data_IF_446890235853
#
_entry.id   IF_446890235853
#
_cell.length_a   1.000
_cell.length_b   1.000
_cell.length_c   1.000
_cell.angle_alpha   90.00
_cell.angle_beta   90.00
_cell.angle_gamma   90.00
#
_symmetry.space_group_name_H-M   'P 1'
#
loop_
_entity.id
_entity.type
_entity.pdbx_description
1 polymer ?
#
# COMPACT_ATOMS: atom_id res chain seq x y z
N UNK A 1 -9.58 5.31 -12.77
CA UNK A 1 -8.12 4.94 -13.41
C UNK A 1 -7.77 5.53 -14.43
N UNK A 2 -7.50 7.01 -14.27
CA UNK A 2 -6.93 7.69 -15.30
C UNK A 2 -5.93 7.19 -16.37
N UNK A 3 -5.40 5.98 -16.16
CA UNK A 3 -4.49 4.80 -17.36
C UNK A 3 -2.98 5.06 -16.68
N UNK A 4 -2.85 5.63 -15.04
CA UNK A 4 -1.75 5.73 -14.82
C UNK A 4 -0.78 4.67 -14.37
N UNK A 5 -1.75 3.31 -13.98
CA UNK A 5 -1.48 2.50 -14.20
C UNK A 5 -0.69 2.07 -15.30
N UNK A 6 -1.72 1.42 -16.42
CA UNK A 6 -0.97 1.22 -17.61
C UNK A 6 -0.07 1.86 -18.00
N UNK A 7 0.44 2.91 -17.94
CA UNK A 7 1.23 4.00 -18.66
C UNK A 7 2.37 3.36 -17.36
N UNK A 8 2.50 3.31 -16.02
CA UNK A 8 3.20 2.91 -14.93
C UNK A 8 4.30 1.17 -15.74
N UNK A 9 2.89 0.61 -16.22
CA UNK A 9 3.62 -0.85 -16.25
C UNK A 9 4.49 -0.81 -17.92
N UNK A 10 3.71 0.16 -18.23
CA UNK A 10 4.52 0.19 -19.89
C UNK A 10 6.07 0.69 -19.84
N UNK A 11 6.14 1.98 -19.14
CA UNK A 11 7.51 2.45 -19.12
C UNK A 11 7.81 2.92 -17.70
N UNK A 12 8.06 2.32 -16.62
CA UNK A 12 8.44 2.11 -14.99
C UNK A 12 9.21 3.83 -14.76
N UNK A 13 10.34 4.06 -15.52
CA UNK A 13 11.59 4.62 -15.13
C UNK A 13 10.34 5.87 -15.47
N UNK A 14 9.59 5.84 -16.61
CA UNK A 14 8.74 7.80 -17.02
C UNK A 14 7.78 7.71 -16.06
N UNK A 15 7.09 7.06 -15.80
CA UNK A 15 5.83 7.17 -15.11
C UNK A 15 5.89 6.84 -13.39
N UNK A 16 6.73 6.53 -12.54
CA UNK A 16 7.05 6.01 -11.51
C UNK A 16 7.04 7.39 -10.60
N UNK A 17 7.46 8.46 -11.18
CA UNK A 17 6.99 9.88 -10.18
C UNK A 17 6.15 9.91 -10.40
N UNK A 18 4.80 10.23 -11.26
CA UNK A 18 3.77 10.64 -11.76
C UNK A 18 2.67 9.41 -11.03
N UNK A 19 3.12 8.30 -10.96
CA UNK A 19 1.88 7.01 -10.23
C UNK A 19 1.95 7.92 -8.72
N UNK A 20 3.22 7.91 -8.06
CA UNK A 20 3.63 7.87 -6.60
C UNK A 20 2.79 9.70 -6.64
N UNK A 21 2.87 10.38 -7.02
CA UNK A 21 2.46 11.83 -6.63
C UNK A 21 1.07 11.67 -7.44
N UNK A 22 0.33 11.24 -8.12
CA UNK A 22 -1.09 10.92 -8.40
C UNK A 22 -1.96 9.81 -7.63
N UNK A 23 -1.06 8.77 -6.64
CA UNK A 23 -1.49 7.67 -4.82
C UNK A 23 -1.52 8.98 -4.33
N UNK A 24 -0.79 9.53 -3.82
CA UNK A 24 -0.51 10.74 -2.76
C UNK A 24 -1.50 11.65 -2.93
N UNK A 25 -1.70 12.28 -4.15
CA UNK A 25 -3.12 13.07 -3.87
C UNK A 25 -4.31 12.78 -3.77
N UNK A 26 -4.41 11.55 -4.89
CA UNK A 26 -5.69 11.04 -3.71
C UNK A 26 -5.88 10.11 -2.62
N UNK A 27 -4.92 10.44 -1.82
CA UNK A 27 -4.90 10.00 -0.66
C UNK A 27 -5.37 11.10 0.38
N UNK A 28 -4.61 12.08 -0.39
CA UNK A 28 -4.78 13.55 0.39
C UNK A 28 -6.19 14.06 0.09
N UNK A 29 -7.10 13.96 -1.42
CA UNK A 29 -8.31 13.76 -1.54
C UNK A 29 -9.34 13.22 -0.53
N UNK A 30 -9.24 11.59 -0.08
CA UNK A 30 -9.53 10.80 0.79
C UNK A 30 -9.60 11.76 2.56
N UNK A 31 -8.61 12.20 2.82
CA UNK A 31 -8.62 12.41 3.90
C UNK A 31 -9.33 13.62 4.00
N UNK A 32 -8.99 14.61 2.84
CA UNK A 32 -9.81 16.11 3.36
C UNK A 32 -11.91 15.84 3.08
N UNK A 33 -12.01 14.28 3.02
CA UNK A 33 -13.40 13.94 2.70
C UNK A 33 -13.76 13.04 4.22
N UNK A 34 -12.89 12.71 5.15
CA UNK A 34 -12.95 11.75 6.32
C UNK A 34 -14.00 12.73 7.28
N UNK A 35 -14.63 12.30 7.90
CA UNK A 35 -15.36 13.01 9.34
C UNK A 35 -14.50 12.08 10.06
N UNK A 36 -13.53 13.38 10.70
CA UNK A 36 -12.91 12.99 11.76
C UNK A 36 -13.58 13.17 13.53
N UNK A 37 -15.20 12.84 13.72
CA UNK A 37 -15.72 12.10 14.47
C UNK A 37 -16.11 10.84 14.19
N UNK A 38 -15.71 10.49 13.30
CA UNK A 38 -16.02 8.88 13.09
C UNK A 38 -15.10 8.35 12.43
N UNK A 39 -15.20 6.66 12.81
CA UNK A 39 -14.45 5.87 12.07
C UNK A 39 -14.21 5.96 10.76
N UNK A 40 -13.32 6.12 10.00
CA UNK A 40 -12.55 6.00 8.95
C UNK A 40 -11.87 5.19 8.37
N UNK A 41 -12.31 4.32 7.60
CA UNK A 41 -11.40 2.69 7.40
C UNK A 41 -11.39 2.95 5.54
N UNK A 42 -9.57 3.00 5.29
CA UNK A 42 -9.51 3.23 3.90
C UNK A 42 -8.53 2.15 4.07
N UNK A 43 -8.40 1.67 2.16
CA UNK A 43 -7.51 0.97 1.83
C UNK A 43 -5.94 1.40 1.63
N UNK A 44 -4.99 1.45 2.50
CA UNK A 44 -3.81 1.95 2.63
C UNK A 44 -3.71 3.04 3.04
N UNK A 45 -2.57 3.84 3.32
CA UNK A 45 -2.00 5.08 3.70
C UNK A 45 -1.47 5.88 3.45
N UNK A 46 -0.95 7.22 3.42
CA UNK A 46 0.40 7.66 3.21
C UNK A 46 1.48 6.89 3.32
N UNK A 47 1.81 6.08 4.40
CA UNK A 47 3.10 5.28 4.75
C UNK A 47 3.60 4.71 4.12
N UNK A 48 2.45 3.74 3.24
CA UNK A 48 2.82 2.46 2.44
C UNK A 48 3.39 2.94 0.90
N UNK A 49 3.55 4.58 0.72
CA UNK A 49 3.94 5.40 -0.57
C UNK A 49 5.31 5.28 -0.12
N UNK A 50 5.72 5.56 0.87
CA UNK A 50 7.13 5.80 2.06
C UNK A 50 7.93 4.60 1.82
N UNK A 51 7.60 3.43 2.71
CA UNK A 51 8.20 2.45 3.41
C UNK A 51 7.78 1.05 2.08
N UNK A 52 6.77 1.04 1.32
CA UNK A 52 6.58 -0.15 0.23
C UNK A 52 6.80 0.37 -1.01
N UNK A 53 5.96 1.13 -1.56
CA UNK A 53 5.59 1.11 -2.81
C UNK A 53 6.64 2.28 -3.45
N UNK A 54 7.15 3.29 -3.09
CA UNK A 54 8.47 4.49 -2.93
C UNK A 54 9.53 3.71 -2.85
N UNK A 55 9.33 3.15 -1.94
CA UNK A 55 11.06 2.58 -1.28
C UNK A 55 11.28 1.37 -2.21
N UNK A 56 10.13 0.46 -2.60
CA UNK A 56 10.55 -0.82 -3.89
C UNK A 56 11.16 -0.32 -4.85
N UNK A 57 10.46 0.96 -5.23
CA UNK A 57 11.07 1.79 -6.82
C UNK A 57 12.60 2.17 -6.62
N UNK A 58 12.50 2.89 -5.56
CA UNK A 58 13.87 3.64 -5.05
C UNK A 58 15.25 2.15 -5.04
N UNK A 59 14.62 1.13 -4.38
CA UNK A 59 15.57 -0.03 -4.45
C UNK A 59 15.80 -0.67 -5.92
N UNK A 60 14.97 -0.09 -6.76
CA UNK A 60 14.85 -1.27 -7.73
C UNK A 60 15.57 0.00 -9.06
N UNK A 61 16.55 0.99 -8.61
CA UNK A 61 16.84 2.16 -9.18
C UNK A 61 15.84 3.09 -10.20
N UNK A 62 14.39 2.49 -9.97
CA UNK A 62 13.45 3.03 -10.88
C UNK A 62 13.48 4.20 -10.72
N UNK A 63 13.24 4.95 -9.48
CA UNK A 63 12.69 6.18 -8.93
C UNK A 63 14.25 6.79 -8.69
N UNK A 64 14.77 7.96 -8.95
CA UNK A 64 15.90 8.76 -8.50
C UNK A 64 16.28 8.97 -6.63
N UNK A 65 17.39 9.17 -6.25
CA UNK A 65 16.96 9.36 -5.04
C UNK A 65 16.29 10.90 -4.72
N UNK A 66 16.32 12.01 -5.11
CA UNK A 66 15.70 13.30 -4.95
C UNK A 66 14.31 13.08 -5.50
N UNK A 67 14.01 12.02 -6.50
CA UNK A 67 12.53 11.91 -6.59
C UNK A 67 11.53 11.00 -5.70
N UNK A 68 12.68 9.98 -4.75
CA UNK A 68 12.16 9.73 -3.50
C UNK A 68 11.90 10.20 -2.74
N UNK A 69 13.03 10.87 -2.16
CA UNK A 69 13.49 12.32 -0.62
C UNK A 69 12.02 13.48 -1.39
N UNK A 70 11.82 13.76 -2.55
CA UNK A 70 10.16 14.70 -2.71
C UNK A 70 9.29 13.98 -2.92
N UNK A 71 9.00 12.62 -2.78
CA UNK A 71 8.13 12.01 -2.30
C UNK A 71 8.18 11.93 -1.19
N UNK A 72 8.54 11.50 0.26
CA UNK A 72 8.97 11.65 1.47
C UNK A 72 8.40 12.77 2.06
N UNK A 73 9.28 14.11 1.34
CA UNK A 73 8.85 15.66 1.91
C UNK A 73 7.21 15.87 1.31
N UNK A 74 6.91 15.92 0.04
CA UNK A 74 5.54 15.76 0.29
C UNK A 74 4.59 15.00 1.09
N UNK A 75 5.17 13.69 1.86
CA UNK A 75 4.22 12.68 2.45
C UNK A 75 4.91 13.56 3.79
N UNK A 76 5.43 13.82 4.28
CA UNK A 76 5.69 14.45 5.56
C UNK A 76 4.62 15.97 5.63
N UNK A 77 4.76 16.70 4.22
CA UNK A 77 3.91 18.00 4.29
C UNK A 77 2.33 17.88 4.67
N UNK A 78 1.88 16.80 3.68
CA UNK A 78 0.54 16.81 3.75
C UNK A 78 -0.15 14.77 3.73
N UNK A 79 0.80 14.38 4.55
CA UNK A 79 0.26 13.28 4.70
C UNK A 79 -0.25 12.49 6.26
N UNK A 80 -1.23 11.67 6.13
CA UNK A 80 -1.71 11.69 7.56
C UNK A 80 -0.63 10.05 7.56
N UNK A 81 -0.98 9.87 9.67
CA UNK A 81 -0.98 8.70 9.96
C UNK A 81 -1.81 7.78 10.64
N UNK A 82 -2.28 6.57 10.46
CA UNK A 82 -3.29 6.64 10.76
C UNK A 82 -3.25 5.64 12.60
N UNK A 83 -4.44 5.55 12.92
CA UNK A 83 -4.29 5.54 14.30
C UNK A 83 -4.17 4.00 14.91
N UNK A 84 -5.40 3.37 13.68
CA UNK A 84 -4.70 1.91 13.92
C UNK A 84 -4.53 0.93 12.58
N UNK A 85 -3.87 0.26 12.31
CA UNK A 85 -3.29 -0.86 10.95
C UNK A 85 -3.98 -2.29 11.05
N UNK A 86 -4.90 -2.57 10.00
CA UNK A 86 -4.98 -4.34 10.00
C UNK A 86 -3.92 -4.59 8.92
N UNK A 87 -3.49 -5.73 8.70
CA UNK A 87 -2.57 -5.82 7.98
C UNK A 87 -3.12 -7.54 7.64
N UNK A 88 -3.58 -7.18 6.04
CA UNK A 88 -4.51 -9.00 5.19
C UNK A 88 -3.25 -9.45 5.30
N UNK A 89 -2.40 -10.47 6.03
CA UNK A 89 -1.70 -10.95 5.97
C UNK A 89 -1.73 -12.44 4.98
N UNK A 90 -1.50 -12.64 3.75
CA UNK A 90 -1.16 -13.68 2.77
C UNK A 90 -0.12 -14.68 2.23
N UNK A 91 0.01 -15.43 1.71
CA UNK A 91 1.65 -16.02 1.24
C UNK A 91 1.75 -15.49 -0.38
N UNK A 92 2.44 -15.23 -0.68
CA UNK A 92 3.19 -14.60 -2.14
C UNK A 92 2.00 -15.34 -3.07
N UNK A 93 2.04 -16.74 -3.04
CA UNK A 93 1.43 -17.75 -3.83
C UNK A 93 -0.05 -17.44 -3.85
N UNK A 94 -0.97 -17.18 -3.23
CA UNK A 94 -2.47 -16.78 -2.88
C UNK A 94 -2.29 -15.55 -3.39
N UNK A 95 -1.35 -14.44 -3.26
CA UNK A 95 -1.49 -12.92 -4.24
C UNK A 95 -1.25 -13.46 -5.54
N UNK A 96 -0.42 -14.22 -6.31
CA UNK A 96 -0.36 -14.19 -7.44
C UNK A 96 -1.36 -14.94 -8.03
N UNK A 97 -2.33 -15.82 -6.99
CA UNK A 97 -3.53 -16.53 -7.72
C UNK A 97 -4.45 -15.64 -8.36
N UNK A 98 -4.78 -14.43 -6.54
CA UNK A 98 -6.05 -13.43 -6.80
C UNK A 98 -5.73 -12.85 -8.06
N UNK A 99 -4.17 -12.13 -8.23
CA UNK A 99 -3.92 -11.32 -9.43
C UNK A 99 -4.43 -12.31 -10.45
N UNK A 100 -3.86 -13.24 -10.99
CA UNK A 100 -4.18 -13.86 -12.08
C UNK A 100 -6.02 -14.24 -12.33
N UNK A 101 -6.80 -14.45 -10.86
CA UNK A 101 -8.57 -15.10 -11.34
C UNK A 101 -9.12 -13.39 -11.39
N UNK A 102 -8.02 -12.23 -10.99
CA UNK A 102 -8.87 -10.96 -11.11
C UNK A 102 -8.44 -10.65 -12.39
N UNK A 103 -7.99 -10.72 -13.33
CA UNK A 103 -7.40 -10.48 -14.77
C UNK A 103 -7.25 -9.06 -15.06
N UNK A 104 -6.92 -8.28 -14.55
CA UNK A 104 -6.47 -7.00 -15.07
C UNK A 104 -5.54 -7.24 -16.08
N UNK A 105 -5.58 -6.70 -17.50
CA UNK A 105 -4.91 -6.65 -18.42
C UNK A 105 -3.38 -5.96 -18.22
N UNK A 106 -3.77 -4.89 -17.30
CA UNK A 106 -2.28 -4.14 -16.91
C UNK A 106 -1.24 -4.96 -15.71
N UNK A 107 -1.79 -5.80 -15.07
CA UNK A 107 -1.16 -7.03 -14.64
C UNK A 107 -0.74 -7.92 -14.65
N UNK A 108 -0.97 -8.48 -16.49
CA UNK A 108 -0.79 -9.54 -16.93
C UNK A 108 1.11 -10.22 -16.98
N UNK A 109 1.78 -9.29 -16.38
CA UNK A 109 3.47 -9.54 -16.48
C UNK A 109 3.72 -9.44 -14.95
N UNK A 110 3.01 -9.24 -14.25
CA UNK A 110 3.27 -9.09 -12.93
C UNK A 110 3.81 -10.48 -12.47
N UNK A 111 5.17 -11.09 -12.48
CA UNK A 111 5.63 -12.39 -11.99
C UNK A 111 5.87 -12.39 -10.03
N UNK A 112 6.01 -13.41 -9.75
CA UNK A 112 6.23 -13.57 -8.61
C UNK A 112 7.74 -13.15 -7.30
N UNK A 113 8.33 -13.13 -8.21
CA UNK A 113 9.51 -12.32 -7.58
C UNK A 113 9.07 -10.74 -6.97
N UNK A 114 8.09 -9.99 -7.61
CA UNK A 114 7.86 -8.70 -7.80
C UNK A 114 6.77 -8.77 -6.50
N UNK A 115 6.24 -9.59 -6.61
CA UNK A 115 5.04 -9.97 -5.21
C UNK A 115 5.96 -10.47 -3.95
N UNK A 116 7.00 -11.01 -4.01
CA UNK A 116 7.62 -11.62 -2.86
C UNK A 116 8.42 -9.96 -2.51
N UNK A 117 8.62 -9.66 -3.31
CA UNK A 117 9.12 -8.02 -2.84
C UNK A 117 8.63 -7.02 -2.46
N UNK A 118 7.40 -6.87 -2.87
CA UNK A 118 6.32 -6.45 -2.17
C UNK A 118 5.84 -6.59 -0.70
N UNK A 119 5.53 -8.39 -0.90
CA UNK A 119 5.66 -9.07 0.64
C UNK A 119 6.67 -8.72 1.40
N UNK A 120 7.70 -9.12 1.25
CA UNK A 120 8.89 -8.34 2.34
C UNK A 120 9.00 -7.26 2.48
N UNK A 121 8.47 -6.06 1.82
CA UNK A 121 8.49 -4.82 2.02
C UNK A 121 7.55 -4.23 3.09
N UNK A 122 6.43 -5.19 3.19
CA UNK A 122 5.29 -4.99 3.77
C UNK A 122 5.37 -5.37 5.39
N UNK A 123 6.23 -6.64 5.37
CA UNK A 123 6.54 -7.41 6.58
C UNK A 123 7.47 -6.31 7.41
N UNK A 124 8.59 -6.03 6.72
CA UNK A 124 9.19 -4.71 7.47
C UNK A 124 8.40 -3.55 7.79
N UNK A 125 7.32 -2.97 7.00
CA UNK A 125 6.74 -1.83 6.85
C UNK A 125 6.06 -2.29 8.55
N UNK A 126 5.13 -3.47 8.74
CA UNK A 126 4.48 -3.74 9.55
C UNK A 126 5.13 -4.22 10.80
N UNK A 127 6.15 -5.24 10.76
CA UNK A 127 6.89 -5.20 12.30
C UNK A 127 8.16 -4.89 12.43
N UNK A 128 8.39 -3.64 11.89
CA UNK A 128 9.51 -3.15 12.33
C UNK A 128 8.71 -1.33 12.40
N UNK A 129 8.81 -1.00 10.82
CA UNK A 129 8.66 0.93 10.78
C UNK A 129 7.69 0.90 11.73
N UNK A 130 6.00 0.19 11.60
CA UNK A 130 5.32 0.95 12.55
C UNK A 130 5.32 0.96 14.07
N UNK A 131 6.02 -0.46 14.87
CA UNK A 131 6.13 -0.46 15.84
C UNK A 131 7.35 1.11 16.32
N UNK A 132 8.41 0.71 15.48
CA UNK A 132 9.81 1.40 16.37
C UNK A 132 9.23 3.11 16.35
N UNK A 133 9.15 3.85 15.12
CA UNK A 133 8.86 5.04 14.31
C UNK A 133 7.59 5.60 14.76
N UNK A 134 6.72 5.02 14.50
CA UNK A 134 4.63 5.55 15.23
C UNK A 134 4.02 5.26 16.13
N UNK A 135 4.88 3.78 16.84
CA UNK A 135 4.12 3.47 18.16
C UNK A 135 3.14 2.97 17.71
N UNK A 136 2.87 2.04 16.78
CA UNK A 136 1.59 1.34 16.24
C UNK A 136 1.83 0.06 16.27
N UNK A 137 0.92 -0.54 17.43
CA UNK A 137 0.96 -2.40 17.57
C UNK A 137 -0.06 -2.55 15.88
N UNK A 138 0.51 -3.02 15.24
CA UNK A 138 -0.66 -3.49 13.82
C UNK A 138 -1.20 -5.27 14.44
N UNK A 139 -2.66 -4.90 13.65
CA UNK A 139 -3.77 -5.77 14.41
C UNK A 139 -3.94 -7.04 12.70
N UNK A 140 -3.10 -7.89 12.92
CA UNK A 140 -3.04 -9.35 11.96
C UNK A 140 -4.00 -9.97 11.53
N UNK A 141 -4.67 -9.87 10.45
CA UNK A 141 -5.46 -11.24 10.04
C UNK A 141 -4.85 -12.10 9.22
N UNK A 142 -5.48 -12.79 9.11
CA UNK A 142 -5.15 -14.35 8.12
C UNK A 142 -5.86 -14.18 7.01
N UNK A 143 -5.31 -13.30 6.06
CA UNK A 143 -6.60 -13.82 4.36
C UNK A 143 -5.81 -14.51 3.61
N UNK A 144 -5.57 -16.04 4.16
CA UNK A 144 -5.39 -17.31 3.51
C UNK A 144 -6.99 -17.94 3.39
N UNK A 145 -7.92 -16.84 4.62
CA UNK A 145 -8.89 -17.28 4.63
C UNK A 145 -10.34 -17.00 3.35
N UNK A 146 -11.31 -17.59 3.45
CA UNK A 146 -12.18 -17.28 2.50
C UNK A 146 -12.84 -15.77 2.82
N UNK A 147 -13.09 -15.14 1.84
CA UNK A 147 -14.04 -13.44 1.90
C UNK A 147 -14.83 -13.25 3.48
N UNK A 148 -15.53 -14.45 3.38
CA UNK A 148 -16.65 -14.36 4.83
C UNK A 148 -16.26 -14.51 5.85
N UNK A 149 -14.91 -15.26 6.39
CA UNK A 149 -14.84 -15.45 7.54
C UNK A 149 -13.52 -14.59 7.78
N UNK A 150 -12.92 -14.07 6.94
CA UNK A 150 -12.03 -12.70 7.05
C UNK A 150 -12.79 -11.61 7.44
N UNK A 151 -14.11 -11.51 6.77
CA UNK A 151 -14.61 -10.16 6.77
C UNK A 151 -15.64 -10.45 8.20
N UNK A 152 -16.05 -11.71 9.24
CA UNK A 152 -16.12 -11.61 10.20
C UNK A 152 -14.97 -11.29 10.91
N UNK A 153 -14.01 -12.03 11.17
CA UNK A 153 -12.92 -11.40 11.75
C UNK A 153 -12.46 -10.20 11.51
N UNK A 154 -12.85 -9.25 10.78
CA UNK A 154 -12.93 -8.11 10.74
C UNK A 154 -13.70 -7.26 11.59
N UNK A 155 -14.88 -7.67 11.47
CA UNK A 155 -16.05 -7.09 12.40
C UNK A 155 -16.00 -6.89 13.41
N UNK A 156 -15.11 -8.11 14.20
CA UNK A 156 -14.84 -8.21 15.31
C UNK A 156 -13.72 -7.35 15.86
N UNK A 157 -13.17 -6.48 15.61
CA UNK A 157 -12.16 -5.49 15.80
C UNK A 157 -12.98 -3.97 15.78
N UNK A 158 -14.01 -3.83 15.11
CA UNK A 158 -15.00 -2.93 15.21
C UNK A 158 -15.47 -2.30 16.72
N UNK A 159 -15.32 -1.44 17.21
CA UNK A 159 -16.17 -1.03 18.53
C UNK A 159 -17.56 -1.36 18.24
N UNK A 160 -18.55 -1.59 19.64
CA UNK A 160 -19.93 -1.65 19.28
C UNK A 160 -20.92 -0.11 19.47
#
# INVERSE_FOLDING_TARGET
NEGWLELFYRDKIRYSLGLQLRVMKSQRDIYKKMDHNKINITERCPLTNEYVFGKSLYDDNILHSLEYKLCNDIREDYGWVPDRVIYLKTSTDTCLNRIMKRGRKEEANINIGYIDKINQAYDNYIFNVLPEKYSIAPIILDAEKDAVSLFNDFLALLPE
#
